data_IF_068216682146
#
_entry.id   IF_068216682146
#
_cell.length_a   1.000
_cell.length_b   1.000
_cell.length_c   1.000
_cell.angle_alpha   90.00
_cell.angle_beta   90.00
_cell.angle_gamma   90.00
#
_symmetry.space_group_name_H-M   'P 1'
#
loop_
_entity.id
_entity.type
_entity.pdbx_description
1 polymer ?
#
# COMPACT_ATOMS: atom_id res chain seq x y z
N UNK A 1 -13.70 32.49 -31.13
CA UNK A 1 -12.22 32.18 -30.26
C UNK A 1 -13.19 30.81 -29.57
N UNK A 2 -13.22 29.75 -29.83
CA UNK A 2 -13.18 28.35 -29.24
C UNK A 2 -12.45 28.09 -27.92
N UNK A 3 -12.56 28.10 -27.35
CA UNK A 3 -11.98 27.50 -25.63
C UNK A 3 -11.68 25.95 -25.95
N UNK A 4 -9.85 26.01 -26.38
CA UNK A 4 -9.62 24.91 -25.91
C UNK A 4 -9.54 24.24 -24.56
N UNK A 5 -10.88 23.17 -24.19
CA UNK A 5 -10.66 22.44 -22.66
C UNK A 5 -8.87 22.00 -22.80
N UNK A 6 -8.33 22.17 -22.05
CA UNK A 6 -7.31 21.91 -21.96
C UNK A 6 -7.49 20.53 -21.05
N UNK A 7 -7.33 19.12 -22.01
CA UNK A 7 -7.52 17.88 -21.45
C UNK A 7 -6.19 17.92 -20.94
N UNK A 8 -6.06 18.06 -19.26
CA UNK A 8 -4.68 17.30 -19.04
C UNK A 8 -4.42 15.75 -19.21
N UNK A 9 -3.43 15.84 -19.60
CA UNK A 9 -2.86 14.59 -20.00
C UNK A 9 -2.69 13.73 -18.75
N UNK A 10 -3.29 12.87 -19.02
CA UNK A 10 -3.94 11.81 -17.92
C UNK A 10 -1.72 11.17 -18.16
N UNK A 11 -0.87 11.54 -17.29
CA UNK A 11 0.69 10.82 -17.65
C UNK A 11 -0.09 9.41 -17.34
N UNK A 12 0.05 8.53 -18.83
CA UNK A 12 -0.19 7.13 -18.28
C UNK A 12 0.76 6.48 -17.19
N UNK A 13 -0.06 6.25 -15.87
CA UNK A 13 0.42 5.86 -14.37
C UNK A 13 1.52 4.68 -14.96
N UNK A 14 2.39 4.32 -14.47
CA UNK A 14 3.26 2.96 -14.93
C UNK A 14 2.15 1.66 -14.72
N UNK A 15 2.81 0.93 -15.63
CA UNK A 15 1.60 -0.74 -15.83
C UNK A 15 2.22 -1.17 -15.06
N UNK A 16 1.48 -2.37 -14.14
CA UNK A 16 1.78 -3.40 -13.28
C UNK A 16 2.38 -4.59 -13.81
N UNK A 17 3.25 -4.89 -13.30
CA UNK A 17 3.56 -6.49 -13.17
C UNK A 17 4.12 -6.93 -12.16
N UNK A 18 4.11 -8.56 -12.26
CA UNK A 18 4.56 -9.30 -11.12
C UNK A 18 5.33 -10.28 -11.67
N UNK A 19 6.71 -10.69 -10.92
CA UNK A 19 7.27 -11.97 -11.18
C UNK A 19 7.87 -13.01 -10.29
N UNK A 20 7.87 -13.84 -10.22
CA UNK A 20 8.10 -15.16 -9.01
C UNK A 20 9.00 -15.64 -9.47
N UNK A 21 9.68 -16.02 -8.10
CA UNK A 21 11.24 -16.52 -8.04
C UNK A 21 11.70 -17.12 -6.97
N UNK A 22 11.82 -18.53 -6.53
CA UNK A 22 11.39 -19.13 -5.39
C UNK A 22 9.88 -19.08 -5.12
N UNK A 23 9.90 -18.91 -3.53
CA UNK A 23 8.72 -18.52 -2.88
C UNK A 23 8.37 -17.36 -2.79
N UNK A 24 9.11 -16.45 -3.56
CA UNK A 24 8.42 -14.96 -3.53
C UNK A 24 8.47 -14.18 -5.06
N UNK A 25 6.87 -13.75 -4.54
CA UNK A 25 6.47 -12.90 -5.52
C UNK A 25 6.81 -11.66 -5.64
N UNK A 26 7.52 -11.33 -6.54
CA UNK A 26 7.54 -9.53 -6.49
C UNK A 26 6.76 -8.56 -7.88
N UNK A 27 6.36 -7.58 -7.26
CA UNK A 27 6.07 -6.31 -8.09
C UNK A 27 6.73 -5.50 -8.13
N UNK A 28 6.23 -5.01 -9.81
CA UNK A 28 7.14 -4.33 -10.85
C UNK A 28 6.29 -2.99 -11.61
N UNK A 29 6.77 -1.92 -11.62
CA UNK A 29 6.18 -1.10 -12.27
C UNK A 29 6.84 0.16 -13.38
N UNK A 30 6.17 0.00 -14.73
CA UNK A 30 6.83 0.16 -16.08
C UNK A 30 8.40 -0.60 -16.13
N UNK A 31 9.19 -1.00 -15.68
CA UNK A 31 10.60 -1.79 -15.46
C UNK A 31 10.83 -2.93 -14.59
N UNK A 32 12.09 -3.29 -15.14
CA UNK A 32 12.37 -4.49 -14.38
C UNK A 32 12.27 -4.43 -12.44
N UNK A 33 12.56 -3.08 -12.03
CA UNK A 33 13.11 -2.84 -10.35
C UNK A 33 12.03 -3.35 -9.56
N UNK A 34 12.62 -4.01 -8.44
CA UNK A 34 11.31 -4.29 -7.91
C UNK A 34 10.89 -3.22 -7.04
N UNK A 35 9.49 -3.25 -6.43
CA UNK A 35 8.90 -1.94 -5.90
C UNK A 35 8.46 -2.84 -4.69
N UNK A 36 8.00 -3.49 -4.65
CA UNK A 36 8.10 -4.63 -3.13
C UNK A 36 7.76 -6.27 -3.53
N UNK A 37 7.96 -6.98 -2.18
CA UNK A 37 7.57 -8.57 -2.51
C UNK A 37 6.36 -9.10 -1.62
N UNK A 38 6.27 -10.30 -1.71
CA UNK A 38 5.80 -11.00 -0.66
C UNK A 38 6.03 -12.46 -0.70
N UNK A 39 6.01 -13.33 0.52
CA UNK A 39 5.84 -14.54 0.08
C UNK A 39 4.62 -15.19 -0.09
N UNK A 40 4.91 -15.84 -1.07
CA UNK A 40 3.57 -16.81 -1.57
C UNK A 40 2.86 -17.80 -0.49
N UNK A 41 3.96 -18.43 0.74
CA UNK A 41 3.02 -19.14 1.90
C UNK A 41 2.48 -18.37 3.03
N UNK A 42 3.42 -17.23 2.97
CA UNK A 42 3.28 -16.39 4.21
C UNK A 42 2.59 -15.28 3.97
N UNK A 43 1.58 -14.85 3.09
CA UNK A 43 1.92 -13.05 2.42
C UNK A 43 1.50 -12.26 3.48
N UNK A 44 1.52 -12.83 4.63
CA UNK A 44 1.23 -10.95 5.40
C UNK A 44 2.85 -11.25 6.38
N UNK A 45 3.38 -11.80 6.14
CA UNK A 45 5.06 -11.53 6.55
C UNK A 45 5.77 -10.43 5.84
N UNK A 46 6.68 -9.95 6.39
CA UNK A 46 7.30 -8.45 5.60
C UNK A 46 8.74 -9.47 5.18
N UNK A 47 8.88 -9.65 3.69
CA UNK A 47 10.22 -9.96 3.31
C UNK A 47 11.31 -9.47 2.85
N UNK A 48 10.78 -8.23 2.71
CA UNK A 48 12.16 -7.35 2.53
C UNK A 48 12.47 -7.09 4.09
N UNK A 49 13.57 -6.71 4.20
CA UNK A 49 14.49 -6.60 5.38
C UNK A 49 14.15 -4.70 5.67
N UNK A 50 14.89 -4.03 4.69
CA UNK A 50 14.11 -2.67 4.63
C UNK A 50 12.60 -1.75 5.34
N UNK A 51 12.14 -3.10 4.42
CA UNK A 51 10.72 -2.92 4.99
C UNK A 51 10.37 -3.02 6.18
N UNK A 52 10.99 -4.33 7.05
CA UNK A 52 10.93 -4.30 8.49
C UNK A 52 11.34 -3.46 8.99
N UNK A 53 12.71 -2.69 8.73
CA UNK A 53 13.00 -1.88 9.22
C UNK A 53 11.65 -0.45 9.32
N UNK A 54 11.45 -0.50 8.70
CA UNK A 54 10.19 0.85 8.47
C UNK A 54 9.00 0.14 9.53
N UNK A 55 9.36 -0.87 10.22
CA UNK A 55 8.19 -0.77 11.82
C UNK A 55 8.84 -0.53 12.68
N UNK A 56 10.42 -0.12 12.76
CA UNK A 56 11.28 0.12 13.69
C UNK A 56 10.75 1.23 14.95
N UNK A 57 9.57 2.19 14.58
CA UNK A 57 9.53 2.70 14.92
C UNK A 57 8.29 2.78 15.83
N UNK A 58 7.65 1.21 15.59
CA UNK A 58 6.81 0.42 16.96
C UNK A 58 7.86 0.02 18.21
N UNK A 59 8.88 0.46 17.99
CA UNK A 59 9.72 -0.06 19.71
C UNK A 59 9.48 1.27 20.62
N UNK A 60 9.09 2.26 20.57
CA UNK A 60 8.34 3.71 21.24
C UNK A 60 7.14 3.25 21.46
N UNK A 61 6.50 1.83 21.27
CA UNK A 61 5.10 2.01 21.66
C UNK A 61 4.79 0.91 22.72
N UNK A 62 4.11 0.83 23.43
CA UNK A 62 3.45 -0.12 24.39
C UNK A 62 2.97 -1.18 23.87
N UNK A 63 3.58 -2.10 23.53
CA UNK A 63 2.77 -3.59 22.44
C UNK A 63 1.91 -3.58 22.96
N UNK A 64 0.72 -3.71 23.69
CA UNK A 64 -0.79 -3.93 23.88
C UNK A 64 -1.21 -2.10 23.68
N UNK A 65 -0.90 -1.06 23.16
CA UNK A 65 -1.00 -0.15 22.61
C UNK A 65 -1.19 -0.51 21.59
N UNK A 66 -0.35 -0.89 20.62
CA UNK A 66 -0.05 -0.95 18.97
C UNK A 66 -1.48 -1.60 18.16
N UNK A 67 -2.83 -2.57 18.77
CA UNK A 67 -3.64 -2.48 17.93
C UNK A 67 -4.25 -1.74 17.66
N UNK A 68 -4.56 -0.82 19.18
CA UNK A 68 -5.55 0.71 18.95
C UNK A 68 -4.91 1.72 18.07
N UNK A 69 -3.90 1.71 17.13
CA UNK A 69 -2.72 2.95 16.49
C UNK A 69 -3.47 2.46 15.35
N UNK A 70 -3.65 3.48 14.77
CA UNK A 70 -4.00 4.02 13.41
C UNK A 70 -2.98 4.16 12.50
N UNK A 71 -2.38 3.29 11.33
CA UNK A 71 -1.15 3.29 10.59
C UNK A 71 -1.95 3.99 9.03
N UNK A 72 -1.66 4.94 9.00
CA UNK A 72 -1.60 5.82 7.41
C UNK A 72 -0.60 5.58 7.04
N UNK A 73 -0.84 4.97 5.73
CA UNK A 73 0.34 4.54 4.35
C UNK A 73 0.10 5.66 2.96
N UNK A 74 0.77 6.18 3.25
CA UNK A 74 1.60 7.14 2.06
C UNK A 74 1.97 6.47 0.21
N UNK A 75 0.93 5.60 -0.31
CA UNK A 75 1.64 4.33 -1.04
C UNK A 75 1.44 2.85 -1.08
N UNK A 76 1.20 2.26 -1.44
CA UNK A 76 0.79 1.02 -1.35
C UNK A 76 1.78 0.15 -1.38
N UNK A 77 2.52 0.23 -2.63
CA UNK A 77 3.65 -0.63 -2.96
C UNK A 77 2.85 -2.14 -3.51
N UNK A 78 3.51 -3.27 -2.42
CA UNK A 78 2.88 -4.63 -2.62
C UNK A 78 2.32 -5.12 -1.46
N UNK A 79 1.59 -4.06 -0.83
CA UNK A 79 0.80 -3.90 0.57
C UNK A 79 1.71 -4.89 1.49
N UNK A 80 3.10 -4.48 1.60
CA UNK A 80 3.33 -5.50 2.55
C UNK A 80 2.74 -4.80 3.95
N UNK A 81 3.48 -3.54 4.26
CA UNK A 81 3.29 -2.77 5.13
C UNK A 81 1.86 -2.85 5.57
N UNK A 82 0.77 -2.67 4.62
CA UNK A 82 -0.48 -2.24 4.99
C UNK A 82 -0.95 -3.53 5.70
N UNK A 83 -0.67 -5.12 5.04
CA UNK A 83 -1.29 -6.11 5.51
C UNK A 83 -0.65 -6.32 6.79
N UNK A 84 0.57 -6.48 6.64
CA UNK A 84 1.15 -6.99 8.29
C UNK A 84 0.35 -6.10 9.32
N UNK A 85 0.48 -4.58 8.82
CA UNK A 85 -0.44 -3.80 9.84
C UNK A 85 -1.73 -4.48 10.08
N UNK A 86 -2.53 -4.47 9.28
CA UNK A 86 -3.92 -4.91 9.52
C UNK A 86 -3.98 -6.58 9.97
N UNK A 87 -2.95 -7.45 10.05
CA UNK A 87 -3.44 -8.72 10.25
C UNK A 87 -2.68 -9.41 11.32
N UNK A 88 -1.49 -8.51 11.38
CA UNK A 88 -0.46 -9.46 12.13
C UNK A 88 -0.26 -8.54 13.59
N UNK A 89 -0.52 -6.64 13.45
CA UNK A 89 -0.81 -5.65 14.66
C UNK A 89 -2.21 -5.80 14.83
N UNK A 90 -3.05 -5.92 13.66
CA UNK A 90 -4.20 -5.62 14.73
C UNK A 90 -5.32 -4.80 14.18
N UNK A 91 -4.22 -3.18 13.57
CA UNK A 91 -4.81 -1.97 13.82
C UNK A 91 -5.58 -1.73 12.86
N UNK A 92 -6.10 -0.57 12.87
CA UNK A 92 -6.85 0.45 11.88
C UNK A 92 -5.48 0.79 10.85
N UNK A 93 -5.83 0.49 9.28
CA UNK A 93 -5.35 1.07 8.30
C UNK A 93 -6.08 2.33 7.31
N UNK A 94 -5.11 2.93 7.12
CA UNK A 94 -5.75 3.81 5.63
C UNK A 94 -4.19 3.66 4.70
N UNK A 95 -4.32 2.90 3.36
CA UNK A 95 -3.66 3.21 2.53
C UNK A 95 -4.08 4.24 1.18
N UNK A 96 -3.04 5.02 1.12
CA UNK A 96 -3.71 6.01 -0.20
C UNK A 96 -2.91 5.75 -1.64
N UNK A 97 -3.28 5.29 -2.36
CA UNK A 97 -2.55 5.11 -3.55
C UNK A 97 -3.16 5.95 -4.75
N UNK A 98 -1.99 6.46 -5.53
CA UNK A 98 -2.72 6.86 -6.78
C UNK A 98 -2.96 5.85 -8.04
N UNK A 99 -2.31 5.38 -8.19
CA UNK A 99 -2.22 3.67 -9.33
C UNK A 99 -3.44 2.92 -9.09
N UNK A 100 -4.42 3.07 -9.96
CA UNK A 100 -5.40 2.09 -9.84
C UNK A 100 -5.09 0.48 -9.63
N UNK A 101 -4.13 0.31 -10.38
CA UNK A 101 -3.54 -0.82 -11.11
C UNK A 101 -3.05 -1.38 -10.08
N UNK A 102 -2.17 -0.46 -9.14
CA UNK A 102 -1.26 -1.37 -8.16
C UNK A 102 -2.37 -1.55 -6.61
N UNK A 103 -3.58 -1.09 -6.78
CA UNK A 103 -5.13 -1.59 -5.51
C UNK A 103 -5.22 -3.05 -6.42
N UNK A 104 -5.23 -2.82 -8.10
CA UNK A 104 -5.93 -3.84 -8.65
C UNK A 104 -5.20 -5.14 -8.27
N UNK A 105 -4.00 -5.55 -8.61
CA UNK A 105 -2.82 -6.40 -8.74
C UNK A 105 -2.68 -6.77 -6.86
N UNK A 106 -2.16 -5.59 -6.26
CA UNK A 106 -2.10 -6.07 -4.51
C UNK A 106 -3.74 -6.76 -4.46
N UNK A 107 -5.13 -6.60 -4.42
CA UNK A 107 -5.77 -7.72 -4.02
C UNK A 107 -5.91 -9.17 -4.70
N UNK A 108 -5.42 -9.06 -6.02
CA UNK A 108 -5.36 -10.14 -7.07
C UNK A 108 -4.07 -10.90 -6.95
N UNK A 109 -3.05 -10.48 -6.09
CA UNK A 109 -2.42 -10.76 -6.95
C UNK A 109 -1.51 -10.93 -5.61
N UNK A 110 -1.14 -10.00 -4.63
CA UNK A 110 -0.45 -9.88 -3.38
C UNK A 110 -1.54 -9.84 -2.37
N UNK A 111 -2.73 -10.68 -2.13
CA UNK A 111 -3.54 -11.58 -0.93
C UNK A 111 -4.00 -9.75 -0.50
N UNK A 112 -4.18 -8.57 -0.28
CA UNK A 112 -4.31 -7.86 0.16
C UNK A 112 -6.00 -7.49 0.21
N UNK A 113 -6.64 -7.78 1.64
CA UNK A 113 -8.22 -8.99 1.83
C UNK A 113 -9.17 -7.65 1.76
N UNK A 114 -9.79 -7.07 0.88
CA UNK A 114 -10.79 -6.54 0.14
C UNK A 114 -11.07 -5.15 1.54
N UNK A 115 -11.97 -4.03 1.94
CA UNK A 115 -12.21 -3.10 2.64
C UNK A 115 -13.02 -3.60 4.08
N UNK A 116 -12.56 -3.06 5.07
CA UNK A 116 -13.70 -3.34 6.23
C UNK A 116 -13.62 -2.15 7.10
N UNK A 117 -14.08 -2.57 8.61
CA UNK A 117 -14.25 -1.29 9.05
C UNK A 117 -12.62 -0.92 9.51
N UNK A 118 -11.53 -1.99 9.68
CA UNK A 118 -10.40 -1.58 9.92
C UNK A 118 -9.45 -0.96 9.22
N UNK A 119 -9.27 -1.55 7.58
CA UNK A 119 -8.29 -1.87 6.46
C UNK A 119 -9.64 -0.91 5.09
N UNK A 120 -9.09 -0.01 5.17
CA UNK A 120 -9.27 1.25 3.95
C UNK A 120 -8.31 1.44 3.37
N UNK A 121 -8.54 1.16 1.89
CA UNK A 121 -7.61 1.76 0.88
C UNK A 121 -7.81 3.07 -0.13
N UNK A 122 -7.62 3.96 -0.70
CA UNK A 122 -8.33 5.10 -1.18
C UNK A 122 -7.30 5.16 -2.72
N UNK A 123 -8.22 5.22 -3.78
CA UNK A 123 -7.63 5.52 -4.71
C UNK A 123 -7.35 7.15 -5.31
N UNK A 124 -6.11 8.03 -5.04
CA UNK A 124 -6.16 9.20 -4.61
C UNK A 124 -4.25 9.53 -4.74
N UNK A 125 -4.47 11.18 -4.91
CA UNK A 125 -3.60 11.90 -4.70
C UNK A 125 -2.51 11.75 -3.15
N UNK A 126 -2.11 11.23 -2.68
CA UNK A 126 -1.60 11.08 -1.19
C UNK A 126 -1.19 12.17 -0.54
N UNK A 127 -0.80 13.69 -1.27
CA UNK A 127 -0.43 14.65 -1.00
C UNK A 127 -1.17 15.73 -0.92
N UNK A 128 -2.76 15.34 -1.66
CA UNK A 128 -3.84 16.16 -1.91
C UNK A 128 -4.80 15.44 -0.34
N UNK A 129 -4.65 14.02 -1.08
CA UNK A 129 -6.05 12.92 0.60
C UNK A 129 -5.46 13.17 1.82
N UNK A 130 -4.20 13.18 2.34
CA UNK A 130 -4.00 13.63 3.57
C UNK A 130 -4.34 14.74 4.21
N UNK A 131 -4.64 15.96 3.51
CA UNK A 131 -5.03 17.16 4.05
C UNK A 131 -6.49 17.43 4.23
N UNK A 132 -7.47 15.82 4.03
CA UNK A 132 -8.85 16.03 3.93
C UNK A 132 -9.08 16.25 5.79
N UNK A 133 -9.63 16.43 6.23
CA UNK A 133 -10.35 17.23 7.45
C UNK A 133 -10.71 15.31 8.30
N UNK A 134 -10.96 14.20 7.39
CA UNK A 134 -11.45 12.84 7.75
C UNK A 134 -10.46 12.23 8.33
N UNK A 135 -9.34 12.55 7.84
CA UNK A 135 -7.77 12.01 8.38
C UNK A 135 -7.05 12.57 9.72
N UNK A 136 -7.63 13.52 10.30
CA UNK A 136 -7.41 14.41 11.50
C UNK A 136 -7.86 13.86 12.83
N UNK A 137 -8.43 13.10 13.23
CA UNK A 137 -9.11 12.49 14.53
C UNK A 137 -9.14 11.55 15.02
#
# INVERSE_FOLDING_TARGET
MTDKKTKTRLSTLPEVNFSDYGDVRYLHLGTLWVQGSMLIDEPYEIELEYVQRMMAGLLFFDPLAVPKLHAMQLGLGSAALTKFCYKKLRMKVTAIEINPQVITACRTWFKLPKDDKRLTVIEADAALEIRKLQHHE
#
